data_IF_456682219371
#
_entry.id   IF_456682219371
#
_cell.length_a   1.000
_cell.length_b   1.000
_cell.length_c   1.000
_cell.angle_alpha   90.00
_cell.angle_beta   90.00
_cell.angle_gamma   90.00
#
_symmetry.space_group_name_H-M   'P 1'
#
loop_
_entity.id
_entity.type
_entity.pdbx_description
1 polymer ?
#
# COMPACT_ATOMS: atom_id res chain seq x y z
N UNK A 1 -18.94 4.77 -14.11
CA UNK A 1 -18.12 4.13 -13.14
C UNK A 1 -17.07 3.63 -13.30
N UNK A 2 -16.23 3.57 -12.52
CA UNK A 2 -14.24 3.05 -12.04
C UNK A 2 -14.18 2.11 -11.58
N UNK A 3 -13.04 1.48 -12.14
CA UNK A 3 -12.61 0.74 -11.07
C UNK A 3 -11.23 1.23 -10.58
N UNK A 4 -11.00 1.05 -9.21
CA UNK A 4 -9.32 1.20 -8.53
C UNK A 4 -8.82 -0.24 -7.81
N UNK A 5 -7.55 -0.32 -8.57
CA UNK A 5 -6.72 -1.62 -8.01
C UNK A 5 -5.71 -1.26 -7.28
N UNK A 6 -6.03 -1.63 -5.67
CA UNK A 6 -4.95 -0.60 -5.16
C UNK A 6 -4.32 -2.29 -4.85
N UNK A 7 -2.37 -2.30 -5.24
CA UNK A 7 -2.17 -3.40 -5.32
C UNK A 7 -0.46 -3.05 -4.13
N UNK A 8 -0.80 -3.60 -2.94
CA UNK A 8 0.09 -3.96 -2.24
C UNK A 8 1.69 -4.72 -2.64
N UNK A 9 2.70 -3.77 -2.45
CA UNK A 9 3.58 -5.00 -3.14
C UNK A 9 3.90 -6.29 -1.82
N UNK A 10 4.78 -7.11 -2.99
CA UNK A 10 5.00 -8.36 -2.27
C UNK A 10 5.94 -8.22 -1.45
N UNK A 11 6.10 -9.42 -0.41
CA UNK A 11 6.96 -9.79 0.61
C UNK A 11 8.14 -9.02 0.54
N UNK A 12 8.74 -8.32 1.09
CA UNK A 12 10.44 -8.50 1.49
C UNK A 12 10.99 -9.28 2.84
N UNK A 13 11.93 -9.47 3.24
CA UNK A 13 12.85 -10.36 4.26
C UNK A 13 12.24 -9.11 5.55
N UNK A 14 12.35 -7.96 5.65
CA UNK A 14 11.78 -6.75 6.77
C UNK A 14 10.43 -7.17 7.01
N UNK A 15 9.48 -7.39 6.15
CA UNK A 15 8.16 -8.13 6.54
C UNK A 15 8.06 -8.98 7.09
N UNK A 16 8.82 -10.42 6.72
CA UNK A 16 8.71 -11.58 7.19
C UNK A 16 9.48 -11.56 8.83
N UNK A 17 10.70 -10.23 9.06
CA UNK A 17 10.82 -10.16 10.20
C UNK A 17 10.05 -8.99 11.49
N UNK A 18 8.94 -8.41 10.49
CA UNK A 18 8.33 -7.44 11.23
C UNK A 18 8.58 -6.44 11.36
N UNK A 19 9.47 -5.95 10.58
CA UNK A 19 9.92 -4.63 10.37
C UNK A 19 9.50 -3.56 10.16
N UNK A 20 9.58 -2.34 10.70
CA UNK A 20 8.87 -0.76 10.05
C UNK A 20 9.49 -0.56 8.84
N UNK A 21 9.54 -0.60 7.26
CA UNK A 21 10.16 -0.32 6.26
C UNK A 21 9.12 1.30 5.79
N UNK A 22 9.61 2.21 5.50
CA UNK A 22 9.17 3.23 4.91
C UNK A 22 9.89 3.58 3.33
N UNK A 23 9.38 4.63 3.33
CA UNK A 23 9.73 5.33 1.69
C UNK A 23 11.50 5.13 1.09
N UNK A 24 12.14 5.51 2.60
CA UNK A 24 13.75 5.29 2.29
C UNK A 24 14.00 3.70 2.60
N UNK A 25 13.76 3.05 2.51
CA UNK A 25 13.66 1.52 2.63
C UNK A 25 14.28 0.79 1.51
N UNK A 26 15.54 0.18 1.26
CA UNK A 26 16.08 -0.47 0.07
C UNK A 26 15.72 -2.20 0.44
N UNK A 27 14.58 -2.46 1.14
CA UNK A 27 14.65 -3.88 0.74
C UNK A 27 13.42 -4.24 -0.29
N UNK A 28 14.44 -5.01 -0.37
CA UNK A 28 13.41 -5.97 -2.07
C UNK A 28 12.77 -7.12 -2.02
N UNK A 29 12.02 -7.47 -2.79
CA UNK A 29 11.23 -8.19 -2.96
C UNK A 29 12.10 -9.76 -2.51
N UNK A 30 12.03 -10.56 -1.41
CA UNK A 30 12.16 -12.05 -1.54
C UNK A 30 11.94 -13.05 -2.71
N UNK A 31 11.70 -14.32 -2.32
CA UNK A 31 11.18 -14.75 -3.78
C UNK A 31 9.67 -15.07 -2.76
N UNK A 32 8.85 -15.09 -2.19
CA UNK A 32 7.85 -15.04 -1.74
C UNK A 32 7.19 -14.06 -2.36
N UNK A 33 7.70 -13.00 -2.15
CA UNK A 33 6.51 -11.38 -2.49
C UNK A 33 7.38 -11.82 -4.00
N UNK A 34 7.65 -12.01 -4.66
CA UNK A 34 8.13 -11.94 -6.42
C UNK A 34 6.89 -13.10 -6.52
N UNK A 35 7.05 -14.25 -6.37
CA UNK A 35 5.82 -15.24 -6.20
C UNK A 35 4.09 -14.28 -5.95
N UNK A 36 4.38 -13.65 -4.71
CA UNK A 36 2.67 -12.90 -4.79
C UNK A 36 2.56 -11.86 -5.76
N UNK A 37 3.94 -10.74 -6.35
CA UNK A 37 3.15 -9.87 -7.40
C UNK A 37 3.11 -10.62 -8.50
N UNK A 38 3.30 -11.96 -9.26
CA UNK A 38 3.61 -12.78 -10.21
C UNK A 38 1.73 -13.02 -10.07
N UNK A 39 1.14 -13.63 -9.16
CA UNK A 39 -0.16 -14.00 -8.79
C UNK A 39 -0.62 -12.66 -9.16
N UNK A 40 -0.84 -11.62 -8.27
CA UNK A 40 -1.51 -10.65 -8.77
C UNK A 40 -1.84 -9.77 -10.35
N UNK A 41 -0.46 -10.07 -10.95
CA UNK A 41 -0.53 -9.93 -12.17
C UNK A 41 -1.66 -10.99 -12.67
N UNK A 42 -1.31 -12.55 -12.40
CA UNK A 42 -1.97 -13.68 -13.19
C UNK A 42 -3.97 -12.58 -13.02
N UNK A 43 -4.18 -12.80 -12.05
CA UNK A 43 -5.49 -12.09 -11.14
C UNK A 43 -5.77 -11.09 -11.96
N UNK A 44 -5.01 -9.65 -11.95
CA UNK A 44 -5.30 -8.61 -12.50
C UNK A 44 -5.31 -9.01 -13.88
N UNK A 45 -4.44 -9.76 -15.05
CA UNK A 45 -5.05 -10.28 -16.35
C UNK A 45 -5.85 -10.70 -16.80
N UNK A 46 -6.66 -11.45 -16.04
CA UNK A 46 -7.81 -12.60 -16.05
C UNK A 46 -8.90 -11.41 -15.74
N UNK A 47 -8.84 -10.43 -15.12
CA UNK A 47 -10.01 -9.75 -15.08
C UNK A 47 -10.35 -8.89 -16.55
N UNK A 48 -9.50 -8.98 -17.73
CA UNK A 48 -9.60 -7.85 -19.02
C UNK A 48 -9.79 -6.19 -18.78
N UNK A 49 -9.22 -6.10 -17.82
CA UNK A 49 -8.86 -4.82 -17.38
C UNK A 49 -9.14 -3.72 -18.89
N UNK A 50 -9.55 -2.63 -18.94
CA UNK A 50 -9.55 -1.86 -19.50
C UNK A 50 -8.64 -0.73 -18.61
N UNK A 51 -7.04 -0.69 -19.04
CA UNK A 51 -6.32 0.10 -18.07
C UNK A 51 -5.29 0.27 -19.36
N UNK A 52 -4.58 1.66 -19.01
CA UNK A 52 -3.35 1.86 -20.03
C UNK A 52 -2.10 2.18 -19.52
N UNK A 53 -2.07 1.80 -17.44
CA UNK A 53 -0.98 1.93 -17.50
C UNK A 53 -1.13 1.32 -16.10
N UNK A 54 0.27 0.85 -15.37
CA UNK A 54 0.27 0.95 -14.04
C UNK A 54 0.66 1.92 -13.51
N UNK A 55 0.46 2.34 -12.65
CA UNK A 55 0.65 3.34 -11.69
C UNK A 55 1.84 3.10 -10.19
N UNK A 56 2.87 3.70 -10.27
CA UNK A 56 3.73 2.61 -9.28
C UNK A 56 4.09 3.60 -8.02
N UNK A 57 4.48 2.81 -6.69
CA UNK A 57 5.61 3.96 -6.01
C UNK A 57 6.85 3.45 -6.55
N UNK A 58 7.60 4.25 -6.89
CA UNK A 58 8.83 4.33 -7.11
C UNK A 58 10.37 3.60 -6.10
N UNK A 59 9.54 3.33 -4.58
CA UNK A 59 10.25 2.48 -3.87
C UNK A 59 10.39 0.94 -4.40
N UNK A 60 11.63 0.50 -4.05
CA UNK A 60 12.25 -0.62 -5.14
C UNK A 60 11.60 -1.55 -4.95
N UNK A 61 10.71 -2.01 -3.55
CA UNK A 61 9.92 -3.42 -3.43
C UNK A 61 8.55 -2.96 -4.31
N UNK A 62 7.72 -1.90 -4.47
CA UNK A 62 6.72 -1.84 -4.93
C UNK A 62 7.04 -1.79 -6.36
N UNK A 63 7.92 -0.75 -7.22
CA UNK A 63 8.71 -1.33 -8.10
C UNK A 63 8.68 -2.18 -8.67
N UNK A 64 9.67 -2.93 -8.00
CA UNK A 64 9.61 -4.52 -8.37
C UNK A 64 8.58 -5.27 -8.88
N UNK A 65 7.63 -5.19 -7.27
CA UNK A 65 6.41 -5.74 -7.75
C UNK A 65 5.30 -5.48 -9.07
N UNK A 66 5.52 -3.86 -9.41
CA UNK A 66 5.19 -3.69 -10.68
C UNK A 66 5.29 -3.85 -11.94
N UNK A 67 6.46 -3.96 -11.78
CA UNK A 67 7.27 -4.74 -13.25
C UNK A 67 6.92 -6.27 -13.06
N UNK A 68 6.84 -7.19 -12.28
CA UNK A 68 6.43 -8.54 -12.23
C UNK A 68 5.31 -8.26 -12.82
N UNK A 69 4.07 -7.67 -12.49
CA UNK A 69 2.88 -7.55 -12.61
C UNK A 69 2.61 -6.94 -13.91
N UNK A 70 3.40 -5.63 -14.83
CA UNK A 70 3.04 -5.39 -16.05
C UNK A 70 3.99 -6.52 -16.88
N UNK A 71 4.98 -7.37 -16.55
CA UNK A 71 4.78 -8.40 -17.70
C UNK A 71 3.32 -9.39 -17.95
N UNK A 72 2.82 -9.42 -16.90
CA UNK A 72 0.89 -10.35 -17.20
C UNK A 72 0.44 -9.66 -17.98
N UNK A 73 0.14 -8.06 -17.83
CA UNK A 73 -1.03 -7.24 -18.73
C UNK A 73 -0.45 -6.46 -19.43
N UNK A 74 1.21 -6.33 -19.92
CA UNK A 74 1.84 -5.89 -21.13
C UNK A 74 1.49 -4.25 -21.31
N UNK A 75 1.43 -3.73 -19.98
CA UNK A 75 1.39 -2.59 -19.87
C UNK A 75 2.34 -1.93 -19.42
N UNK A 76 2.74 -0.15 -19.81
CA UNK A 76 3.63 0.54 -19.11
C UNK A 76 3.76 0.60 -17.57
N UNK A 77 4.90 1.02 -16.95
CA UNK A 77 4.97 1.82 -15.49
C UNK A 77 4.93 2.81 -15.48
N UNK A 78 3.78 3.88 -14.84
CA UNK A 78 3.97 5.13 -14.58
C UNK A 78 4.64 5.14 -13.13
N UNK A 79 5.82 6.01 -12.74
CA UNK A 79 5.96 6.20 -11.42
C UNK A 79 5.72 7.31 -10.96
N UNK A 80 4.79 7.20 -9.56
CA UNK A 80 4.16 8.49 -8.65
C UNK A 80 4.87 8.07 -7.32
N UNK A 81 5.65 9.75 -6.86
CA UNK A 81 6.82 9.54 -5.63
C UNK A 81 5.55 9.62 -4.88
N UNK A 82 4.08 10.45 -4.66
CA UNK A 82 3.30 10.37 -3.63
C UNK A 82 2.32 9.05 -3.38
N UNK A 83 2.89 7.91 -4.10
CA UNK A 83 2.72 6.54 -3.69
C UNK A 83 3.75 6.32 -2.81
N UNK A 84 4.22 6.79 -2.50
CA UNK A 84 5.51 5.83 -1.56
C UNK A 84 4.74 5.60 -0.26
N UNK A 85 5.37 4.83 0.82
CA UNK A 85 4.91 4.16 1.92
C UNK A 85 5.76 5.70 2.89
N UNK A 86 4.66 6.02 3.79
CA UNK A 86 5.42 6.70 5.12
C UNK A 86 6.80 7.18 5.10
N UNK A 87 7.61 7.88 5.44
CA UNK A 87 8.81 8.59 6.05
C UNK A 87 8.74 7.81 7.03
N UNK A 88 9.64 7.27 7.66
CA UNK A 88 9.52 6.41 9.15
C UNK A 88 10.61 7.61 9.88
N UNK A 89 11.50 7.82 9.43
CA UNK A 89 12.93 8.32 9.73
C UNK A 89 13.58 7.45 10.89
N UNK A 90 13.72 7.98 11.95
CA UNK A 90 15.21 7.47 13.04
C UNK A 90 14.13 5.89 13.27
N UNK A 91 12.55 5.63 12.98
CA UNK A 91 12.14 4.05 13.57
C UNK A 91 12.22 3.50 12.47
N UNK A 92 12.82 3.80 10.84
CA UNK A 92 12.80 3.02 9.77
C UNK A 92 13.92 1.83 9.85
N UNK A 93 13.61 0.54 9.47
CA UNK A 93 13.99 -0.36 9.36
C UNK A 93 13.95 -1.44 11.11
N UNK A 94 13.50 -0.88 12.29
CA UNK A 94 13.66 -1.51 13.61
C UNK A 94 12.29 -2.10 13.69
N UNK A 95 11.91 -3.28 14.44
CA UNK A 95 11.18 -4.27 15.17
C UNK A 95 10.22 -3.07 16.21
N UNK A 96 9.02 -3.81 16.41
CA UNK A 96 7.92 -2.82 17.35
C UNK A 96 8.54 -2.79 18.77
N UNK A 97 8.77 -3.63 19.25
CA UNK A 97 9.99 -4.19 20.82
C UNK A 97 10.76 -2.61 20.65
N UNK A 98 11.53 -2.69 19.45
CA UNK A 98 12.83 -1.56 19.66
C UNK A 98 12.30 -0.42 19.75
N UNK A 99 11.03 -0.09 18.94
CA UNK A 99 10.53 1.11 18.63
C UNK A 99 10.05 1.53 19.98
N UNK A 100 9.22 1.07 20.69
CA UNK A 100 9.17 0.95 22.30
C UNK A 100 9.87 1.28 23.24
N UNK A 101 11.09 0.75 22.88
CA UNK A 101 11.98 0.78 23.94
C UNK A 101 12.66 1.72 23.84
N UNK A 102 13.05 2.41 22.71
CA UNK A 102 14.01 3.08 22.35
C UNK A 102 13.35 4.67 21.97
N UNK A 103 12.13 4.60 21.69
CA UNK A 103 10.86 5.83 21.43
C UNK A 103 9.80 5.79 22.30
N UNK A 104 9.83 5.53 23.35
CA UNK A 104 8.52 5.29 24.24
C UNK A 104 7.35 5.93 24.13
N UNK A 105 7.89 7.66 24.12
CA UNK A 105 7.16 8.90 23.82
C UNK A 105 6.03 8.44 22.31
N UNK A 106 6.73 8.52 21.73
CA UNK A 106 6.71 8.64 20.36
C UNK A 106 5.92 6.97 20.14
N UNK A 107 6.11 6.23 20.57
CA UNK A 107 5.63 4.49 20.14
C UNK A 107 4.29 5.00 20.94
N UNK A 108 3.79 5.65 22.07
CA UNK A 108 2.61 5.87 23.15
C UNK A 108 1.48 6.94 21.56
N UNK A 109 2.31 7.79 21.44
CA UNK A 109 1.58 8.80 20.41
C UNK A 109 1.10 7.97 18.98
N UNK A 110 1.77 6.74 18.30
CA UNK A 110 1.37 5.86 17.56
C UNK A 110 0.58 5.14 17.79
N UNK A 111 0.14 4.55 18.92
CA UNK A 111 -0.60 4.00 19.55
C UNK A 111 -2.24 4.58 20.20
N UNK A 112 -1.98 5.79 20.24
CA UNK A 112 -3.31 6.97 20.44
C UNK A 112 -4.15 7.11 18.51
N UNK A 113 -2.89 7.85 17.74
CA UNK A 113 -3.58 8.33 17.00
C UNK A 113 -2.84 8.46 15.77
N UNK A 114 -3.65 7.83 14.38
CA UNK A 114 -3.03 7.55 13.32
C UNK A 114 -2.28 8.96 12.70
N UNK A 115 -3.29 9.73 13.00
CA UNK A 115 -3.32 11.20 11.94
C UNK A 115 -1.77 12.17 12.99
N UNK A 116 -1.90 11.76 14.14
CA UNK A 116 -1.33 12.63 15.26
C UNK A 116 0.11 12.21 14.82
N UNK A 117 0.36 10.62 14.93
CA UNK A 117 1.62 10.42 15.23
C UNK A 117 2.70 10.63 14.15
N UNK A 118 3.98 11.44 14.86
CA UNK A 118 5.03 11.30 13.60
C UNK A 118 6.29 11.39 14.32
N UNK A 119 6.79 10.20 13.25
CA UNK A 119 7.82 9.72 13.95
C UNK A 119 9.28 10.58 14.20
N UNK A 120 10.52 10.31 15.00
CA UNK A 120 11.35 11.17 14.85
C UNK A 120 12.03 11.02 13.40
N UNK A 121 12.34 11.96 13.00
CA UNK A 121 12.63 12.59 11.62
C UNK A 121 12.37 12.32 10.95
N UNK A 122 10.86 11.89 10.74
CA UNK A 122 9.82 11.34 9.92
C UNK A 122 8.78 11.87 8.96
N UNK A 123 7.99 11.48 8.44
CA UNK A 123 6.80 12.42 7.94
C UNK A 123 5.54 12.25 8.76
N UNK A 124 4.94 13.14 9.01
CA UNK A 124 3.96 13.31 9.76
C UNK A 124 2.77 12.05 9.75
N UNK A 125 1.97 11.50 10.17
CA UNK A 125 0.68 10.70 9.85
C UNK A 125 -0.77 11.49 8.56
N UNK A 126 -0.56 12.91 9.14
CA UNK A 126 -1.50 14.04 8.59
C UNK A 126 -0.99 13.64 7.10
N UNK A 127 0.75 14.71 7.45
CA UNK A 127 1.12 14.55 5.91
C UNK A 127 1.48 13.65 4.54
N UNK A 128 1.59 12.26 5.82
CA UNK A 128 1.01 10.85 5.09
C UNK A 128 0.02 10.71 3.86
N UNK A 129 -1.09 11.00 5.18
CA UNK A 129 -2.40 10.26 4.48
C UNK A 129 -3.11 11.78 3.47
N UNK A 130 -2.68 12.72 3.65
CA UNK A 130 -3.21 13.85 3.11
C UNK A 130 -2.32 13.49 1.53
N UNK A 131 -1.30 13.57 1.45
CA UNK A 131 -0.82 13.23 -0.04
C UNK A 131 -0.96 11.79 -1.00
N UNK A 132 -1.06 10.50 0.53
CA UNK A 132 -1.62 9.42 -0.45
C UNK A 132 -3.04 9.27 -1.25
N UNK A 133 -3.92 9.77 -0.28
CA UNK A 133 -5.36 10.28 -0.76
C UNK A 133 -5.47 10.92 -1.92
N UNK A 134 -4.84 12.45 -1.68
CA UNK A 134 -4.89 12.80 -2.93
C UNK A 134 -4.07 12.22 -4.32
N UNK A 135 -2.97 11.28 -3.95
CA UNK A 135 -2.35 10.79 -5.26
C UNK A 135 -3.94 9.78 -5.56
N UNK A 136 -4.00 8.64 -4.85
CA UNK A 136 -5.08 7.89 -5.17
C UNK A 136 -5.97 8.45 -5.95
N UNK A 137 -6.79 9.46 -5.30
CA UNK A 137 -7.89 10.37 -5.94
C UNK A 137 -7.75 11.34 -7.44
N UNK A 138 -6.18 11.41 -7.66
CA UNK A 138 -6.30 12.13 -8.74
C UNK A 138 -6.31 11.09 -9.81
N UNK A 139 -5.05 10.21 -9.37
CA UNK A 139 -4.72 9.23 -10.59
C UNK A 139 -6.55 8.46 -10.86
N UNK A 140 -7.56 8.08 -9.85
CA UNK A 140 -8.74 7.75 -10.53
C UNK A 140 -9.64 8.98 -10.74
N UNK A 141 -9.24 9.97 -10.74
CA UNK A 141 -10.24 11.18 -11.85
C UNK A 141 -9.43 11.34 -12.95
N UNK A 142 -8.11 11.43 -13.43
CA UNK A 142 -7.37 11.50 -14.30
C UNK A 142 -7.35 10.49 -15.32
N UNK A 143 -7.51 9.36 -15.10
CA UNK A 143 -6.93 8.78 -15.65
C UNK A 143 -8.04 8.28 -16.97
N UNK A 144 -8.41 8.30 -18.42
CA UNK A 144 -9.18 7.83 -19.29
C UNK A 144 -9.92 6.74 -19.44
N UNK A 145 -9.53 5.50 -18.52
CA UNK A 145 -9.72 4.56 -18.46
C UNK A 145 -10.58 4.04 -17.67
N UNK A 146 -11.29 3.01 -17.91
CA UNK A 146 -12.75 2.23 -16.69
C UNK A 146 -11.57 1.67 -15.50
N UNK A 147 -10.36 1.18 -15.80
CA UNK A 147 -9.69 0.44 -14.33
C UNK A 147 -8.35 1.56 -14.56
N UNK A 148 -8.48 1.85 -13.01
CA UNK A 148 -6.92 2.30 -12.37
C UNK A 148 -5.99 1.30 -11.65
N UNK A 149 -5.14 0.77 -12.07
CA UNK A 149 -3.85 -0.21 -11.24
C UNK A 149 -2.76 0.29 -10.81
N UNK A 150 -2.64 0.48 -9.14
CA UNK A 150 -1.76 1.17 -8.22
C UNK A 150 -1.66 0.04 -7.60
N UNK A 151 0.06 0.22 -7.97
CA UNK A 151 0.94 -0.46 -6.82
C UNK A 151 1.63 0.45 -6.04
N UNK A 152 1.79 -0.17 -4.83
CA UNK A 152 1.83 0.70 -3.78
C UNK A 152 2.42 -0.45 -2.24
N UNK A 153 2.11 0.46 -1.07
CA UNK A 153 2.72 -0.12 0.03
C UNK A 153 0.87 -0.66 1.15
N UNK A 154 1.15 -0.89 2.01
CA UNK A 154 0.34 -0.92 3.29
C UNK A 154 -0.45 0.14 3.70
N UNK A 155 0.84 1.32 4.31
CA UNK A 155 0.00 2.29 4.34
C UNK A 155 -0.80 3.05 3.86
N UNK A 156 -0.68 3.32 2.21
CA UNK A 156 -1.44 3.95 1.64
C UNK A 156 -2.74 3.26 1.24
N UNK A 157 -2.86 1.59 1.06
CA UNK A 157 -3.76 0.99 0.88
C UNK A 157 -5.11 0.80 2.73
N UNK A 158 -4.27 1.26 3.96
CA UNK A 158 -5.35 1.28 4.81
C UNK A 158 -5.79 2.47 5.03
N UNK A 159 -4.58 3.50 4.14
CA UNK A 159 -5.52 5.03 4.67
C UNK A 159 -6.37 5.36 3.32
N UNK A 160 -6.62 4.42 1.91
CA UNK A 160 -7.48 4.89 1.54
C UNK A 160 -8.69 3.99 2.39
N UNK A 161 -8.82 2.77 2.75
CA UNK A 161 -9.60 1.99 3.31
C UNK A 161 -10.49 2.59 4.23
N UNK A 162 -9.43 3.31 4.87
CA UNK A 162 -9.94 4.35 6.37
C UNK A 162 -10.98 5.29 5.45
N UNK A 163 -10.65 5.78 5.09
CA UNK A 163 -11.34 7.00 4.26
C UNK A 163 -12.47 6.87 3.34
N UNK A 164 -12.53 5.52 2.75
CA UNK A 164 -13.76 5.02 2.21
C UNK A 164 -14.90 4.16 2.76
N UNK A 165 -14.14 3.89 3.79
CA UNK A 165 -15.05 3.23 5.02
C UNK A 165 -15.11 4.46 6.17
N UNK A 166 -15.55 5.29 6.16
CA UNK A 166 -15.70 6.68 7.42
C UNK A 166 -15.08 5.93 8.30
N UNK A 167 -13.96 5.37 8.46
CA UNK A 167 -13.27 5.01 10.10
C UNK A 167 -12.74 5.75 10.68
N UNK A 168 -12.77 6.02 11.54
CA UNK A 168 -11.97 7.10 12.65
C UNK A 168 -10.48 7.06 12.70
N UNK A 169 -10.05 8.08 11.75
CA UNK A 169 -8.16 8.09 12.00
C UNK A 169 -7.94 8.78 13.59
N UNK A 170 -8.55 9.25 14.31
CA UNK A 170 -8.29 10.10 15.10
C UNK A 170 -7.84 8.56 16.73
N UNK A 171 -8.01 7.81 16.03
CA UNK A 171 -6.74 6.36 16.70
C UNK A 171 -5.93 5.55 16.23
N UNK A 172 -5.07 4.79 16.94
CA UNK A 172 -4.17 4.37 16.56
C UNK A 172 -4.35 3.44 15.52
N UNK A 173 -3.70 3.13 14.76
CA UNK A 173 -3.68 2.11 13.71
C UNK A 173 -3.98 0.84 13.86
N UNK A 174 -3.99 0.69 15.17
CA UNK A 174 -4.07 -1.45 15.79
C UNK A 174 -5.18 -1.44 16.13
N UNK A 175 -6.37 -0.05 16.39
CA UNK A 175 -7.34 -0.18 16.87
C UNK A 175 -8.67 0.09 15.57
N UNK A 176 -7.78 0.48 14.09
CA UNK A 176 -8.51 0.44 12.96
C UNK A 176 -9.09 -1.11 12.40
N UNK A 177 -10.54 -0.71 12.67
CA UNK A 177 -11.09 -2.04 12.02
C UNK A 177 -10.86 -2.06 10.78
N UNK A 178 -10.10 -2.30 9.65
CA UNK A 178 -9.66 -1.97 8.27
C UNK A 178 -9.83 -3.87 7.97
N UNK A 179 -10.12 -4.04 6.70
CA UNK A 179 -9.87 -5.42 5.88
C UNK A 179 -8.35 -5.53 5.96
N UNK A 180 -8.30 -6.79 5.96
CA UNK A 180 -6.34 -7.10 5.97
C UNK A 180 -6.52 -6.91 4.10
N UNK A 181 -4.88 -6.89 4.50
CA UNK A 181 -4.36 -6.27 2.99
C UNK A 181 -3.02 -6.65 3.31
N UNK A 182 -2.80 -8.19 3.49
CA UNK A 182 -1.43 -9.09 3.07
C UNK A 182 -0.27 -8.14 2.09
N UNK A 183 0.80 -8.74 2.22
CA UNK A 183 1.19 -8.59 0.92
C UNK A 183 1.06 -9.43 -0.25
N UNK A 184 1.54 -8.83 -1.45
CA UNK A 184 0.94 -9.22 -2.54
C UNK A 184 -0.94 -8.95 -2.82
N UNK A 185 -1.26 -8.46 -1.48
CA UNK A 185 -3.30 -8.69 -2.07
C UNK A 185 -3.56 -7.50 -2.72
N UNK A 186 -4.77 -7.57 -3.84
CA UNK A 186 -5.34 -6.74 -4.43
C UNK A 186 -6.33 -5.97 -3.91
N UNK A 187 -6.75 -4.87 -3.56
CA UNK A 187 -8.08 -4.08 -3.39
C UNK A 187 -8.98 -3.16 -3.95
N UNK A 188 -9.94 -3.51 -4.41
CA UNK A 188 -10.71 -2.95 -5.26
C UNK A 188 -11.47 -2.25 -5.04
N UNK A 189 -11.50 -1.02 -5.83
CA UNK A 189 -12.75 -0.38 -5.51
C UNK A 189 -13.38 0.20 -6.16
N UNK A 190 -14.63 0.76 -5.98
CA UNK A 190 -15.20 1.84 -7.15
C UNK A 190 -15.57 2.97 -7.09
N UNK A 191 -15.42 3.79 -7.99
CA UNK A 191 -15.98 5.41 -8.18
C UNK A 191 -17.30 5.50 -9.16
N UNK A 192 -17.92 6.05 -8.26
CA UNK A 192 -19.56 6.57 -8.81
C UNK A 192 -19.71 7.11 -8.88
N UNK A 193 -20.23 8.36 -9.35
CA UNK A 193 -20.76 9.88 -9.18
C UNK A 193 -20.32 10.46 -7.96
N UNK A 194 -18.49 10.59 -8.05
CA UNK A 194 -17.52 11.20 -7.27
C UNK A 194 -17.56 10.48 -6.16
N UNK A 195 -18.40 9.19 -5.40
CA UNK A 195 -18.02 8.66 -4.10
C UNK A 195 -17.26 7.25 -4.54
N UNK A 196 -16.51 6.67 -3.22
CA UNK A 196 -16.07 5.80 -3.40
C UNK A 196 -16.72 4.66 -2.60
N UNK A 197 -16.49 3.73 -3.18
CA UNK A 197 -17.16 2.44 -2.57
C UNK A 197 -15.84 1.11 -2.55
N UNK A 198 -15.72 0.30 -0.90
CA UNK A 198 -14.55 -0.59 -1.13
C UNK A 198 -15.16 -1.46 -1.52
N UNK A 199 -15.10 -2.82 -2.36
CA UNK A 199 -15.36 -4.00 -2.81
C UNK A 199 -15.30 -5.28 -2.02
N UNK A 200 -13.88 -5.52 -2.58
CA UNK A 200 -13.03 -6.60 -1.93
C UNK A 200 -11.51 -6.70 -1.99
N UNK A 201 -11.14 -7.66 -1.08
CA UNK A 201 -9.44 -7.71 -1.16
C UNK A 201 -8.87 -8.98 -1.70
N UNK A 202 -8.40 -9.31 -2.53
CA UNK A 202 -8.13 -10.59 -3.05
C UNK A 202 -6.74 -10.57 -2.33
N UNK A 203 -6.31 -11.83 -2.15
CA UNK A 203 -5.26 -12.67 -1.36
C UNK A 203 -4.89 -13.72 -1.75
N UNK A 204 -3.30 -13.96 -2.05
CA UNK A 204 -2.66 -15.08 -2.91
C UNK A 204 -2.22 -15.63 -1.67
N UNK A 205 -2.32 -16.74 -1.38
CA UNK A 205 -1.79 -17.95 0.02
C UNK A 205 -0.44 -19.00 -0.99
N UNK A 206 0.44 -18.55 -1.08
CA UNK A 206 1.87 -19.93 -2.14
C UNK A 206 1.20 -20.83 -0.94
N UNK A 207 0.54 -21.25 -1.50
CA UNK A 207 0.23 -23.05 -0.44
C UNK A 207 2.03 -23.59 -1.24
N UNK A 208 2.87 -23.68 -0.77
CA UNK A 208 3.81 -23.70 -0.81
C UNK A 208 4.04 -24.03 0.67
N UNK A 209 3.61 -25.57 1.20
CA UNK A 209 3.92 -26.52 1.92
C UNK A 209 4.73 -27.38 1.01
N UNK A 210 5.76 -27.44 1.42
CA UNK A 210 6.78 -28.71 0.44
C UNK A 210 8.12 -28.65 1.27
#
# INVERSE_FOLDING_TARGET
MKNIYLVRHGQTDANREKLWIGARSLYKLNKDGRIEAMEAGVHLRDLDLDSSSIFASPVVRAFQSAQLIATKLSLPIVPVPNLSEMFFGDIDGIGEDEFKSNFPVDYQEWVKSSLLFSPPNGETGMRFFNRAISAVEQLSYEADTKDVIIVTHSGIVKMFLAKVLNADLNIGWRNLKLPETPTGSVSKFSLKDGKYSYLETFTYHSSIDG
#
